data_IF_347437983923
#
_entry.id   IF_347437983923
#
_cell.length_a   1.000
_cell.length_b   1.000
_cell.length_c   1.000
_cell.angle_alpha   90.00
_cell.angle_beta   90.00
_cell.angle_gamma   90.00
#
_symmetry.space_group_name_H-M   'P 1'
#
loop_
_entity.id
_entity.type
_entity.pdbx_description
1 polymer ?
#
# COMPACT_ATOMS: atom_id res chain seq x y z
N UNK A 1 -17.50 5.24 27.89
CA UNK A 1 -17.51 4.50 26.71
C UNK A 1 -16.45 4.60 25.48
N UNK A 2 -16.32 5.87 25.57
CA UNK A 2 -15.32 6.58 24.27
C UNK A 2 -13.94 5.48 24.09
N UNK A 3 -13.47 5.52 25.31
CA UNK A 3 -12.17 4.72 25.26
C UNK A 3 -12.41 3.69 25.25
N UNK A 4 -13.26 2.62 25.58
CA UNK A 4 -13.31 1.61 24.88
C UNK A 4 -13.62 1.22 23.44
N UNK A 5 -14.67 2.16 23.00
CA UNK A 5 -14.84 2.32 21.19
C UNK A 5 -13.07 2.54 21.00
N UNK A 6 -12.02 3.06 21.42
CA UNK A 6 -10.88 3.79 20.68
C UNK A 6 -9.89 2.62 21.00
N UNK A 7 -9.98 2.16 21.90
CA UNK A 7 -9.28 0.28 22.14
C UNK A 7 -9.61 -0.39 21.16
N UNK A 8 -10.79 -0.40 20.68
CA UNK A 8 -11.32 -1.32 19.63
C UNK A 8 -11.09 -1.25 18.41
N UNK A 9 -10.99 0.01 18.10
CA UNK A 9 -10.32 0.72 16.34
C UNK A 9 -9.29 0.54 16.51
N UNK A 10 -8.35 0.76 16.99
CA UNK A 10 -6.89 0.40 17.71
C UNK A 10 -6.67 -0.87 17.07
N UNK A 11 -7.26 -1.88 17.82
CA UNK A 11 -6.52 -3.22 17.29
C UNK A 11 -7.51 -3.34 15.99
N UNK A 12 -8.75 -2.97 15.71
CA UNK A 12 -8.79 -3.23 14.39
C UNK A 12 -8.10 -2.92 12.81
N UNK A 13 -7.36 -1.76 13.64
CA UNK A 13 -6.57 -0.90 12.56
C UNK A 13 -5.04 -1.54 12.48
N UNK A 14 -4.90 -2.12 14.05
CA UNK A 14 -3.29 -2.61 14.25
C UNK A 14 -3.56 -3.74 12.75
N UNK A 15 -4.84 -4.98 13.59
CA UNK A 15 -4.97 -6.18 12.84
C UNK A 15 -4.62 -5.89 11.32
N UNK A 16 -5.49 -4.84 10.55
CA UNK A 16 -5.55 -4.87 8.98
C UNK A 16 -3.95 -3.92 8.72
N UNK A 17 -3.23 -3.30 9.53
CA UNK A 17 -1.78 -3.07 9.21
C UNK A 17 -0.89 -4.17 9.14
N UNK A 18 -1.12 -5.29 10.02
CA UNK A 18 -0.47 -6.81 10.90
C UNK A 18 -0.35 -6.83 8.67
N UNK A 19 -2.10 -7.40 8.58
CA UNK A 19 -2.48 -8.18 7.21
C UNK A 19 -1.82 -7.09 5.78
N UNK A 20 -1.69 -5.90 6.17
CA UNK A 20 -1.22 -5.53 4.94
C UNK A 20 -0.15 -5.72 4.94
N UNK A 21 1.03 -5.68 5.43
CA UNK A 21 2.69 -6.08 5.55
C UNK A 21 2.77 -7.19 5.58
N UNK A 22 2.15 -8.33 5.75
CA UNK A 22 2.00 -9.91 5.86
C UNK A 22 1.50 -9.72 4.29
N UNK A 23 0.60 -9.37 3.79
CA UNK A 23 0.44 -9.96 2.25
C UNK A 23 1.56 -9.15 1.46
N UNK A 24 2.00 -7.87 1.54
CA UNK A 24 2.91 -7.68 0.84
C UNK A 24 4.43 -8.41 0.57
N UNK A 25 4.63 -8.31 1.99
CA UNK A 25 6.01 -9.59 2.39
C UNK A 25 5.59 -10.99 1.73
N UNK A 26 4.40 -11.72 1.37
CA UNK A 26 3.95 -12.98 0.81
C UNK A 26 3.76 -12.70 -0.75
N UNK A 27 3.29 -11.49 -1.18
CA UNK A 27 3.60 -11.21 -2.75
C UNK A 27 4.26 -10.61 -3.23
N UNK A 28 4.99 -10.19 -3.30
CA UNK A 28 6.68 -9.29 -3.66
C UNK A 28 7.49 -9.90 -3.10
N UNK A 29 8.74 -9.87 -4.27
CA UNK A 29 9.67 -10.56 -3.80
C UNK A 29 10.81 -9.55 -2.66
N UNK A 30 11.36 -10.11 -2.27
CA UNK A 30 12.34 -9.81 -0.93
C UNK A 30 12.89 -7.86 -1.81
N UNK A 31 13.37 -7.11 -1.12
CA UNK A 31 13.82 -5.68 -1.76
C UNK A 31 13.58 -5.67 -3.05
N UNK A 32 12.82 -5.60 -4.10
CA UNK A 32 11.63 -5.25 -5.06
C UNK A 32 10.72 -3.80 -4.50
N UNK A 33 10.74 -3.95 -2.90
CA UNK A 33 10.26 -2.41 -2.87
C UNK A 33 10.34 -2.47 -0.96
N UNK A 34 10.64 -0.59 -0.75
CA UNK A 34 10.48 -0.68 1.15
C UNK A 34 9.26 0.04 0.83
N UNK A 35 9.26 -0.74 2.58
CA UNK A 35 7.98 -0.03 3.27
C UNK A 35 8.18 1.39 4.51
N UNK A 36 7.65 2.56 4.32
CA UNK A 36 7.57 3.22 5.40
C UNK A 36 6.50 3.45 5.85
N UNK A 37 6.51 2.36 7.48
CA UNK A 37 5.03 2.51 8.38
C UNK A 37 5.81 2.88 9.30
N UNK A 38 5.09 4.11 10.17
CA UNK A 38 4.90 4.09 11.46
C UNK A 38 4.09 3.30 12.00
N UNK A 39 3.99 3.25 13.44
CA UNK A 39 3.26 2.40 14.70
C UNK A 39 2.28 3.15 14.52
N UNK A 40 1.98 3.85 14.24
CA UNK A 40 0.54 4.68 13.83
C UNK A 40 0.03 5.12 12.05
N UNK A 41 -1.38 5.20 12.22
CA UNK A 41 -1.90 5.78 11.06
C UNK A 41 -2.81 5.04 10.62
N UNK A 42 -3.35 5.20 9.27
CA UNK A 42 -4.33 4.66 8.31
C UNK A 42 -3.84 3.84 6.65
N UNK A 43 -2.58 4.36 6.92
CA UNK A 43 -1.70 4.13 5.56
C UNK A 43 -0.25 3.60 5.86
N UNK A 44 0.08 3.01 4.32
CA UNK A 44 1.34 2.60 4.33
C UNK A 44 2.01 3.01 3.30
N UNK A 45 3.02 4.10 3.59
CA UNK A 45 3.85 4.25 2.28
C UNK A 45 4.75 3.23 1.82
N UNK A 46 4.60 2.81 0.43
CA UNK A 46 5.09 1.66 -0.72
C UNK A 46 6.16 2.65 -1.55
N UNK A 47 7.66 2.91 -0.95
CA UNK A 47 8.74 3.30 -2.30
C UNK A 47 8.74 1.27 -3.35
N UNK A 48 8.75 1.90 -4.74
CA UNK A 48 8.87 0.98 -5.24
C UNK A 48 10.15 1.17 -6.39
N UNK A 49 10.79 0.04 -7.09
CA UNK A 49 12.29 0.24 -7.66
C UNK A 49 12.25 0.91 -9.07
N UNK A 50 13.25 1.88 -8.64
CA UNK A 50 13.33 2.61 -9.97
C UNK A 50 13.25 2.31 -11.55
N UNK A 51 12.61 2.41 -12.30
CA UNK A 51 11.90 2.44 -13.83
C UNK A 51 10.37 2.54 -13.54
N UNK A 52 9.91 1.90 -12.15
CA UNK A 52 8.23 2.11 -11.99
C UNK A 52 7.51 3.49 -13.02
N UNK A 53 6.88 3.59 -13.67
CA UNK A 53 6.02 4.93 -13.49
C UNK A 53 4.85 4.39 -12.98
N UNK A 54 4.98 5.83 -12.03
CA UNK A 54 4.12 5.95 -10.79
C UNK A 54 2.83 6.32 -11.55
N UNK A 55 2.62 7.30 -12.36
CA UNK A 55 1.10 7.77 -12.79
C UNK A 55 0.30 6.24 -13.74
N UNK A 56 1.68 5.87 -14.50
CA UNK A 56 1.20 4.51 -15.01
C UNK A 56 0.58 3.84 -14.30
N UNK A 57 1.20 3.22 -13.45
CA UNK A 57 0.82 2.17 -12.35
C UNK A 57 -0.77 2.52 -11.58
N UNK A 58 -0.77 3.69 -11.29
CA UNK A 58 -1.70 4.13 -10.90
C UNK A 58 -3.15 4.48 -11.81
N UNK A 59 -2.99 4.79 -13.17
CA UNK A 59 -4.53 4.69 -13.68
C UNK A 59 -4.48 2.93 -14.11
N UNK A 60 -3.46 2.29 -14.21
CA UNK A 60 -3.77 0.55 -14.76
C UNK A 60 -4.40 0.34 -13.73
N UNK A 61 -3.96 0.49 -12.41
CA UNK A 61 -4.59 0.16 -11.09
C UNK A 61 -6.43 0.59 -10.98
N UNK A 62 -6.33 1.84 -11.37
CA UNK A 62 -7.45 2.14 -11.11
C UNK A 62 -8.41 1.51 -12.16
N UNK A 63 -8.27 0.91 -13.61
CA UNK A 63 -8.84 0.25 -14.65
C UNK A 63 -8.90 -0.89 -13.65
N UNK A 64 -8.67 -2.00 -12.70
CA UNK A 64 -8.67 -2.77 -12.24
C UNK A 64 -8.87 -2.87 -10.47
N UNK A 65 -9.72 -1.07 -10.29
CA UNK A 65 -10.55 -0.85 -9.18
C UNK A 65 -9.77 -1.14 -8.14
N UNK A 66 -8.70 -0.69 -8.25
CA UNK A 66 -7.55 -0.78 -7.18
C UNK A 66 -7.09 0.17 -7.19
N UNK A 67 -7.39 1.20 -6.38
CA UNK A 67 -7.33 2.84 -5.78
C UNK A 67 -6.31 3.00 -4.76
N UNK A 68 -5.58 3.80 -4.84
CA UNK A 68 -4.31 4.37 -3.88
C UNK A 68 -3.89 5.83 -4.89
N UNK A 69 -3.42 6.41 -3.74
CA UNK A 69 -2.61 7.75 -4.27
C UNK A 69 -1.13 7.70 -4.61
N UNK A 70 -0.82 8.76 -5.61
CA UNK A 70 0.60 8.97 -5.67
C UNK A 70 0.96 9.67 -4.44
N UNK A 71 2.33 8.46 -4.11
CA UNK A 71 3.32 8.82 -3.37
C UNK A 71 3.96 10.39 -3.38
N UNK A 72 4.18 10.87 -4.26
CA UNK A 72 4.88 11.81 -4.98
C UNK A 72 4.20 13.21 -4.73
N UNK A 73 3.05 13.10 -4.16
CA UNK A 73 2.11 14.38 -3.97
C UNK A 73 2.39 14.56 -2.52
N UNK A 74 3.09 13.62 -1.58
CA UNK A 74 3.29 14.11 -0.09
C UNK A 74 4.76 14.11 0.23
N UNK A 75 5.69 14.25 -0.90
CA UNK A 75 7.15 15.05 -0.81
C UNK A 75 7.42 16.72 -1.29
N UNK A 76 7.85 17.33 -0.50
CA UNK A 76 8.14 18.55 -0.71
C UNK A 76 9.60 18.85 -1.84
N UNK A 77 10.24 18.11 -2.26
CA UNK A 77 11.21 17.85 -3.15
C UNK A 77 10.78 16.60 -4.16
N UNK A 78 11.39 16.09 -5.60
CA UNK A 78 11.76 15.11 -6.20
C UNK A 78 12.01 14.29 -5.74
N UNK A 79 10.58 12.85 -5.16
CA UNK A 79 11.16 12.10 -4.63
C UNK A 79 12.03 11.02 -5.20
N UNK A 80 13.06 10.38 -3.77
CA UNK A 80 13.89 9.59 -4.79
C UNK A 80 13.57 8.39 -5.61
N UNK A 81 12.21 7.74 -5.21
CA UNK A 81 11.81 6.83 -5.77
C UNK A 81 10.22 7.20 -6.50
N UNK A 82 10.00 6.21 -7.56
CA UNK A 82 8.32 6.28 -7.19
C UNK A 82 7.62 5.51 -5.76
N UNK A 83 6.26 6.04 -5.25
CA UNK A 83 6.16 5.40 -4.27
C UNK A 83 4.65 5.74 -4.57
N UNK A 84 4.08 5.12 -3.46
CA UNK A 84 2.68 4.52 -3.33
C UNK A 84 1.95 4.78 -2.44
N UNK A 85 0.62 5.39 -1.94
CA UNK A 85 0.43 5.07 -0.33
C UNK A 85 -0.95 4.53 -0.60
N UNK A 86 -0.96 3.14 0.41
CA UNK A 86 -2.02 2.52 0.89
C UNK A 86 -2.26 2.83 2.15
N UNK A 87 -4.01 3.31 1.82
CA UNK A 87 -4.95 3.21 2.98
C UNK A 87 -5.46 2.18 3.27
N UNK A 88 -5.85 1.82 4.77
CA UNK A 88 -6.37 0.66 4.64
C UNK A 88 -7.52 0.81 5.39
N UNK A 89 -7.62 1.70 6.17
CA UNK A 89 -8.35 2.00 7.48
C UNK A 89 -10.45 1.95 7.09
N UNK A 90 -10.71 1.22 6.00
CA UNK A 90 -11.86 1.29 5.29
C UNK A 90 -11.95 -0.20 4.18
N UNK A 91 -11.40 -1.05 4.98
CA UNK A 91 -11.20 -2.58 4.34
C UNK A 91 -10.75 -3.27 5.59
N UNK A 92 -11.53 -4.91 5.46
CA UNK A 92 -11.18 -5.89 5.85
C UNK A 92 -10.13 -6.24 5.55
N UNK A 93 -9.75 -7.34 6.49
CA UNK A 93 -8.30 -8.26 6.35
C UNK A 93 -8.33 -8.68 4.64
N UNK A 94 -9.79 -9.69 4.38
CA UNK A 94 -10.08 -10.48 3.59
C UNK A 94 -9.49 -9.02 2.19
N UNK A 95 -10.10 -8.61 2.07
CA UNK A 95 -10.01 -7.10 0.75
C UNK A 95 -9.04 -6.88 0.61
N UNK A 96 -7.77 -6.62 1.85
CA UNK A 96 -6.41 -6.10 1.63
C UNK A 96 -5.94 -7.36 0.89
N UNK A 97 -5.53 -8.71 1.58
CA UNK A 97 -5.07 -9.63 1.05
C UNK A 97 -5.59 -10.01 -0.87
N UNK A 98 -6.77 -9.82 -0.91
CA UNK A 98 -7.33 -10.03 -2.30
C UNK A 98 -6.56 -8.40 -3.01
N UNK A 99 -6.84 -7.37 -2.77
CA UNK A 99 -6.06 -6.03 -3.09
C UNK A 99 -4.39 -6.01 -2.91
N UNK A 100 -3.72 -6.02 -2.43
CA UNK A 100 -2.62 -6.80 -2.29
C UNK A 100 -1.97 -7.87 -3.65
N UNK A 101 -2.36 -8.92 -3.19
CA UNK A 101 -2.42 -10.01 -4.24
C UNK A 101 -2.20 -8.96 -5.92
N UNK A 102 -3.40 -8.61 -6.14
CA UNK A 102 -3.31 -8.26 -7.69
C UNK A 102 -2.88 -6.91 -7.97
N UNK A 103 -2.29 -5.71 -6.92
CA UNK A 103 -1.41 -4.88 -6.68
C UNK A 103 0.37 -5.43 -7.24
N UNK A 104 0.35 -6.54 -6.70
CA UNK A 104 1.76 -7.39 -7.11
C UNK A 104 1.92 -7.84 -8.39
N UNK A 105 0.95 -8.23 -8.77
CA UNK A 105 0.59 -8.91 -10.47
C UNK A 105 0.82 -8.04 -11.35
N UNK A 106 0.05 -6.97 -10.74
CA UNK A 106 0.16 -6.18 -11.75
C UNK A 106 1.63 -5.50 -12.22
N UNK A 107 2.09 -4.72 -10.76
CA UNK A 107 3.55 -4.28 -10.57
C UNK A 107 4.86 -5.12 -11.63
N UNK A 108 3.94 -6.32 -11.26
CA UNK A 108 5.19 -7.21 -12.26
C UNK A 108 5.23 -7.40 -13.79
N UNK A 109 3.77 -7.42 -13.88
CA UNK A 109 3.16 -6.98 -15.59
C UNK A 109 3.81 -5.40 -16.49
N UNK A 110 4.17 -4.54 -15.33
CA UNK A 110 4.17 -3.04 -15.97
C UNK A 110 6.14 -3.16 -16.17
N UNK A 111 6.97 -4.10 -15.15
CA UNK A 111 8.27 -4.50 -15.01
C UNK A 111 8.69 -4.99 -16.30
N UNK A 112 7.78 -5.49 -16.99
CA UNK A 112 8.24 -6.58 -18.12
C UNK A 112 7.82 -5.48 -19.79
N UNK A 113 7.32 -4.19 -19.24
CA UNK A 113 7.22 -3.35 -20.59
C UNK A 113 8.38 -2.00 -20.33
#
# INVERSE_FOLDING_TARGET
HFERHLKRLRRAYGARRATLLTALAQAMPAGSYEVVAEPAGLHVMLYLQPGINEALLIRAAAQQGLNFYAGSLYHLNPPPAPSILLGFSGLDEGQIEVGIGRLARLIEQIRQL
#
